data_IF_117625692681
#
_entry.id   IF_117625692681
#
_cell.length_a   1.000
_cell.length_b   1.000
_cell.length_c   1.000
_cell.angle_alpha   90.00
_cell.angle_beta   90.00
_cell.angle_gamma   90.00
#
_symmetry.space_group_name_H-M   'P 1'
#
loop_
_entity.id
_entity.type
_entity.pdbx_description
1 polymer ?
#
# COMPACT_ATOMS: atom_id res chain seq x y z
N UNK A 1 -15.25 -4.90 5.00
CA UNK A 1 -13.85 -4.28 4.75
C UNK A 1 -13.33 -5.68 5.07
N UNK A 2 -12.77 -5.70 3.52
CA UNK A 2 -12.22 -6.55 3.50
C UNK A 2 -10.77 -6.61 3.37
N UNK A 3 -9.96 -6.85 4.22
CA UNK A 3 -8.08 -6.96 3.81
C UNK A 3 -8.17 -7.86 2.44
N UNK A 4 -6.83 -7.21 2.31
CA UNK A 4 -6.06 -7.47 1.01
C UNK A 4 -4.46 -7.63 1.33
N UNK A 5 -3.80 -8.19 -0.09
CA UNK A 5 -2.54 -8.61 0.42
C UNK A 5 -2.22 -8.45 -1.45
N UNK A 6 -1.19 -7.78 -1.08
CA UNK A 6 -0.41 -7.20 -2.72
C UNK A 6 1.05 -6.61 -2.53
N UNK A 7 1.52 -6.79 -3.77
CA UNK A 7 3.11 -6.59 -3.60
C UNK A 7 3.40 -4.78 -4.19
N UNK A 8 4.06 -4.13 -3.53
CA UNK A 8 4.41 -2.76 -3.58
C UNK A 8 5.32 -2.59 -4.72
N UNK A 9 4.66 -1.97 -5.80
CA UNK A 9 5.00 -2.19 -7.67
C UNK A 9 6.03 -1.14 -7.48
N UNK A 10 6.20 0.36 -6.70
CA UNK A 10 7.14 1.00 -6.23
C UNK A 10 6.24 2.24 -5.36
N UNK A 11 7.32 3.05 -4.67
CA UNK A 11 7.15 3.74 -4.02
C UNK A 11 8.06 4.62 -3.69
N UNK A 12 8.06 6.19 -3.66
CA UNK A 12 8.82 7.57 -3.77
C UNK A 12 8.63 8.12 -2.00
N UNK A 13 9.78 8.08 -2.00
CA UNK A 13 9.87 8.55 -0.17
C UNK A 13 9.76 9.83 -0.30
N UNK A 14 10.99 10.46 -1.11
CA UNK A 14 10.92 11.66 -1.42
C UNK A 14 8.95 12.76 -1.21
N UNK A 15 8.53 11.77 -2.33
CA UNK A 15 6.78 12.27 -2.67
C UNK A 15 6.33 11.62 -1.31
N UNK A 16 6.05 10.22 -1.01
CA UNK A 16 5.66 9.85 -0.33
C UNK A 16 4.44 9.35 -0.64
N UNK A 17 4.44 8.89 -1.53
CA UNK A 17 2.99 7.95 -2.40
C UNK A 17 3.72 6.73 -3.15
N UNK A 18 2.91 5.63 -3.70
CA UNK A 18 3.47 4.61 -4.05
C UNK A 18 2.27 3.92 -4.92
N UNK A 19 2.36 2.71 -5.36
CA UNK A 19 1.81 2.06 -5.77
C UNK A 19 1.68 0.50 -5.49
N UNK A 20 0.45 -0.11 -5.28
CA UNK A 20 0.50 -1.74 -5.08
C UNK A 20 -0.31 -2.40 -5.59
N UNK A 21 0.19 -3.31 -6.59
CA UNK A 21 -0.51 -4.38 -7.33
C UNK A 21 -1.43 -5.12 -6.33
N UNK A 22 -2.80 -5.13 -6.40
CA UNK A 22 -3.27 -6.27 -5.52
C UNK A 22 -2.95 -7.56 -6.07
N UNK A 23 -2.91 -8.42 -5.50
CA UNK A 23 -2.59 -10.60 -5.35
C UNK A 23 -3.66 -10.71 -5.90
N UNK A 24 -5.21 -9.98 -5.85
CA UNK A 24 -6.14 -11.13 -6.72
C UNK A 24 -6.31 -10.31 -8.50
N UNK A 25 -5.61 -9.78 -8.35
CA UNK A 25 -5.48 -8.67 -10.00
C UNK A 25 -5.95 -7.79 -9.78
N UNK A 26 -6.27 -7.11 -11.00
CA UNK A 26 -6.90 -5.46 -10.90
C UNK A 26 -6.17 -4.48 -10.72
N UNK A 27 -5.83 -3.49 -11.15
CA UNK A 27 -5.45 -1.92 -11.38
C UNK A 27 -4.90 -1.85 -9.82
N UNK A 28 -3.61 -1.60 -10.02
CA UNK A 28 -2.87 -0.72 -9.04
C UNK A 28 -3.57 -0.10 -8.04
N UNK A 29 -3.11 0.05 -6.84
CA UNK A 29 -3.52 0.83 -6.10
C UNK A 29 -3.12 1.94 -5.76
N UNK A 30 -3.70 3.45 -5.56
CA UNK A 30 -2.81 4.42 -5.08
C UNK A 30 -2.31 4.09 -3.65
N UNK A 31 -1.31 4.27 -2.97
CA UNK A 31 -0.56 4.23 -1.47
C UNK A 31 0.18 5.52 -1.27
N UNK A 32 -0.83 6.40 -0.02
CA UNK A 32 0.35 7.25 0.34
C UNK A 32 0.55 6.96 1.89
N UNK A 33 1.86 7.46 1.97
CA UNK A 33 2.15 7.39 3.44
C UNK A 33 1.32 7.91 4.65
N UNK A 34 0.67 7.86 4.52
CA UNK A 34 -0.04 8.89 5.54
C UNK A 34 -1.57 7.27 6.15
N UNK A 35 -1.17 6.41 4.73
CA UNK A 35 -1.84 4.99 4.81
C UNK A 35 -1.07 3.79 5.91
N UNK A 36 0.19 4.28 5.75
CA UNK A 36 1.02 3.29 6.06
C UNK A 36 1.05 3.07 7.54
N UNK A 37 1.00 1.92 8.26
CA UNK A 37 0.39 1.49 9.70
C UNK A 37 1.94 0.55 10.47
N UNK A 38 2.35 0.77 11.55
CA UNK A 38 2.54 -0.30 12.53
C UNK A 38 4.08 0.09 12.12
N UNK A 39 5.12 -0.19 12.40
CA UNK A 39 6.39 -0.42 12.63
C UNK A 39 7.00 0.49 13.03
N UNK A 40 8.01 1.05 13.32
CA UNK A 40 8.71 2.05 14.22
C UNK A 40 8.60 3.42 13.17
N UNK A 41 8.07 3.73 13.20
CA UNK A 41 8.25 5.55 12.39
C UNK A 41 8.06 5.54 11.28
N UNK A 42 8.59 4.55 10.45
CA UNK A 42 8.91 4.48 9.04
C UNK A 42 7.58 4.20 8.48
N UNK A 43 7.40 5.44 7.54
CA UNK A 43 6.21 5.62 6.46
C UNK A 43 6.98 5.19 5.20
N UNK A 44 7.28 4.22 5.03
CA UNK A 44 7.71 4.08 3.42
C UNK A 44 7.57 2.43 3.34
N UNK A 45 7.81 1.82 1.63
CA UNK A 45 7.53 0.54 1.43
C UNK A 45 9.01 0.55 0.35
N UNK A 46 9.32 -0.84 0.52
CA UNK A 46 10.36 -0.99 -0.54
C UNK A 46 9.83 -1.58 -1.61
N UNK A 47 10.26 -1.57 -2.97
CA UNK A 47 9.64 -2.05 -4.42
C UNK A 47 9.96 -3.38 -4.06
N UNK A 48 8.60 -4.61 -4.35
CA UNK A 48 8.40 -5.57 -4.67
C UNK A 48 8.11 -5.99 -3.24
N UNK A 49 8.08 -5.32 -2.00
CA UNK A 49 7.71 -5.83 -1.03
C UNK A 49 6.55 -6.32 -0.54
N UNK A 50 6.00 -7.66 0.05
CA UNK A 50 4.73 -7.80 0.43
C UNK A 50 3.97 -7.02 1.14
N UNK A 51 2.89 -6.63 1.16
CA UNK A 51 2.15 -5.73 2.23
C UNK A 51 0.61 -6.28 2.30
N UNK A 52 -0.31 -5.56 3.15
CA UNK A 52 -1.42 -6.24 3.49
C UNK A 52 -2.31 -4.61 3.79
N UNK A 53 -3.40 -4.44 3.32
CA UNK A 53 -4.22 -3.33 3.05
C UNK A 53 -5.06 -3.55 3.45
N UNK A 54 -6.28 -2.21 3.16
CA UNK A 54 -7.82 -2.87 2.80
C UNK A 54 -8.13 -1.73 1.54
N UNK A 55 -8.98 -1.55 0.77
CA UNK A 55 -9.38 -0.84 -0.14
C UNK A 55 -10.45 0.24 -0.04
N UNK A 56 -10.03 1.66 -0.24
CA UNK A 56 -11.14 2.80 0.27
C UNK A 56 -11.06 3.25 -1.30
N UNK A 57 -12.30 3.63 -1.57
CA UNK A 57 -12.54 5.11 -2.49
C UNK A 57 -12.10 6.54 -2.39
N UNK A 58 -11.03 6.66 -2.99
CA UNK A 58 -10.57 8.10 -2.91
C UNK A 58 -10.70 8.54 -3.91
N UNK A 59 -10.38 9.99 -3.83
CA UNK A 59 -10.68 11.09 -5.19
C UNK A 59 -9.97 10.62 -6.43
N UNK A 60 -8.93 9.97 -6.25
CA UNK A 60 -8.62 9.56 -7.35
C UNK A 60 -8.65 7.81 -8.09
N UNK A 61 -9.54 7.62 -7.28
CA UNK A 61 -10.46 6.01 -7.69
C UNK A 61 -9.63 5.08 -6.38
N UNK A 62 -9.83 3.69 -6.35
CA UNK A 62 -9.26 3.17 -5.30
C UNK A 62 -8.07 3.60 -4.78
N UNK A 63 -7.91 3.20 -3.62
CA UNK A 63 -6.83 3.42 -3.04
C UNK A 63 -6.62 2.52 -1.62
N UNK A 64 -5.17 2.25 -1.03
CA UNK A 64 -4.88 1.13 0.13
C UNK A 64 -5.03 1.94 1.39
N UNK A 65 -5.22 1.39 1.87
CA UNK A 65 -5.57 1.97 3.68
C UNK A 65 -4.86 0.84 4.46
N UNK A 66 -4.73 1.72 5.43
CA UNK A 66 -4.16 0.60 6.95
C UNK A 66 -2.94 -0.32 6.08
N UNK A 67 -2.10 0.21 5.50
CA UNK A 67 -1.39 -0.49 4.66
C UNK A 67 -0.12 -0.93 5.74
N UNK A 68 0.16 -2.63 5.63
CA UNK A 68 1.16 -3.03 6.97
C UNK A 68 1.69 -4.02 6.12
N UNK A 69 3.10 -3.91 6.06
CA UNK A 69 4.43 -5.36 5.90
C UNK A 69 3.49 -6.68 6.62
N UNK A 70 3.86 -7.47 5.43
CA UNK A 70 3.37 -8.63 5.39
C UNK A 70 4.90 -9.77 6.24
N UNK A 71 4.89 -10.80 6.62
CA UNK A 71 5.91 -11.26 6.76
C UNK A 71 6.44 -11.26 7.31
N UNK A 72 7.77 -11.66 7.63
CA UNK A 72 9.14 -11.03 8.27
C UNK A 72 10.29 -11.92 7.84
#
# INVERSE_FOLDING_TARGET
MTTQTGTVKWFDDGKGFGFITPDGGGKDLFAHFSEIRGGAGFRSLAENQKVQFEVKQGQKGPQAANIRAVGA
#
